data_IF_584589611039
#
_entry.id   IF_584589611039
#
_cell.length_a   1.000
_cell.length_b   1.000
_cell.length_c   1.000
_cell.angle_alpha   90.00
_cell.angle_beta   90.00
_cell.angle_gamma   90.00
#
_symmetry.space_group_name_H-M   'P 1'
#
loop_
_entity.id
_entity.type
_entity.pdbx_description
1 polymer ?
#
# COMPACT_ATOMS: atom_id res chain seq x y z
N UNK A 1 15.62 25.20 -12.98
CA UNK A 1 15.24 24.07 -14.51
C UNK A 1 13.65 24.23 -14.49
N UNK A 2 13.82 24.63 -16.07
CA UNK A 2 12.20 25.02 -16.74
C UNK A 2 11.71 23.05 -16.44
N UNK A 3 10.53 22.87 -15.53
CA UNK A 3 10.09 21.95 -15.76
C UNK A 3 9.09 21.56 -16.79
N UNK A 4 8.98 22.11 -17.56
CA UNK A 4 8.27 22.35 -18.71
C UNK A 4 8.99 21.85 -20.00
N UNK A 5 10.39 22.07 -19.79
CA UNK A 5 11.29 21.49 -20.59
C UNK A 5 11.45 20.12 -21.05
N UNK A 6 11.04 19.44 -22.70
CA UNK A 6 11.07 17.99 -22.83
C UNK A 6 12.28 17.67 -22.14
N UNK A 7 13.29 18.11 -22.25
CA UNK A 7 14.24 17.25 -21.72
C UNK A 7 14.35 16.83 -20.49
N UNK A 8 13.65 17.84 -19.55
CA UNK A 8 13.54 17.35 -18.17
C UNK A 8 12.68 16.20 -18.03
N UNK A 9 11.65 16.22 -18.80
CA UNK A 9 10.75 15.63 -18.83
C UNK A 9 11.16 13.85 -19.18
N UNK A 10 12.22 13.70 -20.41
CA UNK A 10 12.18 12.99 -21.16
C UNK A 10 13.29 12.17 -19.97
N UNK A 11 14.31 13.41 -19.22
CA UNK A 11 15.13 12.70 -18.26
C UNK A 11 14.04 12.19 -17.01
N UNK A 12 13.44 12.55 -16.42
CA UNK A 12 12.61 12.20 -15.20
C UNK A 12 12.04 10.76 -16.05
N UNK A 13 11.28 10.67 -16.63
CA UNK A 13 10.77 9.54 -17.38
C UNK A 13 11.72 7.82 -17.00
N UNK A 14 12.89 8.73 -17.93
CA UNK A 14 13.93 7.71 -17.90
C UNK A 14 14.36 7.19 -16.61
N UNK A 15 14.40 7.64 -16.15
CA UNK A 15 14.78 8.16 -14.03
C UNK A 15 13.66 7.08 -13.36
N UNK A 16 12.26 7.34 -13.66
CA UNK A 16 11.00 6.42 -12.84
C UNK A 16 11.42 5.32 -13.76
N UNK A 17 11.49 5.16 -14.71
CA UNK A 17 11.79 3.72 -15.63
C UNK A 17 12.42 2.48 -15.02
N UNK A 18 13.59 3.57 -15.02
CA UNK A 18 14.84 2.42 -14.30
C UNK A 18 14.37 2.18 -12.78
N UNK A 19 13.82 3.38 -12.11
CA UNK A 19 13.58 2.96 -10.49
C UNK A 19 12.37 1.89 -10.59
N UNK A 20 11.39 2.02 -11.39
CA UNK A 20 10.41 0.90 -11.27
C UNK A 20 10.96 -0.49 -11.58
N UNK A 21 11.99 -0.93 -12.35
CA UNK A 21 12.34 -1.94 -12.59
C UNK A 21 13.73 -2.34 -11.58
N UNK A 22 14.35 -1.61 -10.58
CA UNK A 22 15.37 -1.92 -10.00
C UNK A 22 14.45 -2.59 -8.91
N UNK A 23 12.95 -1.80 -8.46
CA UNK A 23 12.05 -1.91 -7.78
C UNK A 23 11.66 -3.37 -7.62
N UNK A 24 11.95 -4.18 -9.02
CA UNK A 24 10.86 -4.82 -9.23
C UNK A 24 11.52 -6.01 -9.03
N UNK A 25 13.30 -5.98 -8.87
CA UNK A 25 14.85 -7.11 -9.05
C UNK A 25 15.18 -6.99 -7.72
N UNK A 26 15.34 -6.07 -7.37
CA UNK A 26 16.36 -5.65 -6.36
C UNK A 26 15.82 -5.34 -4.50
N UNK A 27 16.42 -5.33 -3.53
CA UNK A 27 15.96 -5.24 -2.18
C UNK A 27 15.98 -4.07 -2.10
N UNK A 28 15.32 -3.22 -1.26
CA UNK A 28 15.04 -1.80 -0.76
C UNK A 28 16.66 -1.31 -0.54
N UNK A 29 17.29 -1.87 0.69
CA UNK A 29 18.48 -1.61 1.02
C UNK A 29 19.72 -1.73 0.12
N UNK A 30 19.54 -2.34 -1.27
CA UNK A 30 20.23 -2.41 -2.53
C UNK A 30 20.12 -1.20 -3.57
N UNK A 31 18.98 -0.84 -2.74
CA UNK A 31 18.55 0.83 -4.67
C UNK A 31 19.69 1.45 -4.33
N UNK A 32 20.56 1.70 -5.03
CA UNK A 32 21.36 3.17 -5.47
C UNK A 32 21.50 3.99 -6.48
N UNK A 33 21.60 5.09 -5.81
CA UNK A 33 21.56 6.13 -7.45
C UNK A 33 22.84 5.87 -8.52
N UNK A 34 23.73 5.23 -7.97
CA UNK A 34 24.69 4.27 -9.17
C UNK A 34 24.28 3.86 -9.76
N UNK A 35 23.55 2.72 -9.55
CA UNK A 35 22.98 1.81 -10.56
C UNK A 35 21.55 2.15 -11.04
N UNK A 36 21.00 3.31 -10.34
CA UNK A 36 19.55 4.02 -11.05
C UNK A 36 20.09 5.05 -12.36
N UNK A 37 21.50 5.24 -11.81
CA UNK A 37 21.85 6.78 -13.05
C UNK A 37 22.57 5.36 -14.56
N UNK A 38 22.87 4.70 -13.58
CA UNK A 38 23.52 3.56 -15.09
C UNK A 38 22.26 3.21 -16.01
N UNK A 39 21.43 2.68 -15.26
CA UNK A 39 20.14 1.92 -16.21
C UNK A 39 19.24 3.03 -17.03
N UNK A 40 19.33 3.90 -16.01
CA UNK A 40 18.26 5.23 -16.58
C UNK A 40 19.73 6.15 -18.34
N UNK A 41 21.04 5.62 -17.87
CA UNK A 41 21.86 5.96 -19.13
C UNK A 41 21.94 7.67 -18.81
N UNK A 42 22.43 8.08 -17.55
CA UNK A 42 22.58 9.43 -17.20
C UNK A 42 23.55 9.60 -16.44
N UNK A 43 24.08 10.64 -16.26
CA UNK A 43 25.04 10.82 -15.44
C UNK A 43 24.22 11.26 -13.97
N UNK A 44 25.10 9.99 -12.73
CA UNK A 44 24.52 10.68 -10.94
C UNK A 44 24.49 12.14 -10.82
N UNK A 45 25.31 13.23 -11.28
CA UNK A 45 25.06 14.62 -11.35
C UNK A 45 24.05 15.21 -12.23
N UNK A 46 23.09 14.49 -13.13
CA UNK A 46 22.18 14.37 -13.79
C UNK A 46 20.63 13.77 -12.74
N UNK A 47 20.84 13.23 -11.95
CA UNK A 47 19.81 12.54 -11.02
C UNK A 47 20.09 13.41 -9.67
N UNK A 48 20.74 13.91 -9.43
CA UNK A 48 20.57 15.00 -8.74
C UNK A 48 19.93 16.12 -8.69
N UNK A 49 20.16 16.62 -10.09
CA UNK A 49 19.33 17.41 -10.56
C UNK A 49 17.27 17.49 -10.35
N UNK A 50 17.35 16.52 -10.30
CA UNK A 50 15.75 16.06 -10.32
C UNK A 50 15.35 15.62 -8.72
N UNK A 51 16.30 14.67 -8.63
CA UNK A 51 15.74 13.69 -6.88
C UNK A 51 16.83 14.51 -5.78
N UNK A 52 16.54 14.75 -4.77
CA UNK A 52 17.89 14.30 -3.53
C UNK A 52 18.28 13.35 -3.33
N UNK A 53 17.69 12.31 -3.32
CA UNK A 53 17.46 10.78 -2.52
C UNK A 53 17.04 9.69 -3.92
N UNK A 54 16.88 8.54 -3.25
CA UNK A 54 16.39 7.53 -3.74
C UNK A 54 14.79 7.63 -2.78
N UNK A 55 14.75 7.73 -1.70
CA UNK A 55 13.71 8.14 -0.92
C UNK A 55 12.88 9.25 -1.89
N UNK A 56 13.79 10.23 -1.61
CA UNK A 56 12.50 11.42 -2.50
C UNK A 56 11.69 10.63 -3.67
N UNK A 57 12.47 10.01 -4.72
CA UNK A 57 11.66 9.16 -5.66
C UNK A 57 10.93 8.21 -5.64
N UNK A 58 11.57 7.22 -4.42
CA UNK A 58 10.38 6.89 -4.13
C UNK A 58 8.60 7.23 -3.88
N UNK A 59 9.23 8.56 -2.79
CA UNK A 59 7.89 9.01 -2.10
C UNK A 59 6.48 9.58 -3.65
N UNK A 60 7.61 10.27 -4.38
CA UNK A 60 6.74 10.78 -5.59
C UNK A 60 6.55 9.72 -6.71
N UNK A 61 7.19 8.70 -7.18
CA UNK A 61 6.85 7.05 -7.62
C UNK A 61 5.64 6.51 -7.23
N UNK A 62 5.91 6.25 -5.48
CA UNK A 62 4.91 5.20 -5.38
C UNK A 62 4.12 5.77 -4.28
N UNK A 63 4.60 6.84 -3.36
CA UNK A 63 3.90 6.62 -1.57
C UNK A 63 2.58 7.64 -2.01
N UNK A 64 2.96 8.85 -3.09
CA UNK A 64 2.09 9.66 -3.05
C UNK A 64 0.93 9.10 -4.19
N UNK A 65 0.93 8.23 -5.41
CA UNK A 65 0.16 8.17 -5.47
C UNK A 65 -1.06 6.97 -4.94
N UNK A 66 0.01 6.21 -4.15
CA UNK A 66 -0.83 4.95 -3.65
C UNK A 66 -1.65 5.84 -2.75
N UNK A 67 -1.08 6.62 -2.17
CA UNK A 67 -2.20 7.51 -0.53
C UNK A 67 -3.11 8.46 -1.18
N UNK A 68 -2.90 9.18 -2.55
CA UNK A 68 -4.21 9.73 -3.25
C UNK A 68 -5.15 8.54 -3.27
N UNK A 69 -4.58 7.63 -4.12
CA UNK A 69 -5.67 6.21 -4.45
C UNK A 69 -6.84 6.28 -3.29
N UNK A 70 -5.84 5.78 -2.39
CA UNK A 70 -6.68 5.55 -0.91
C UNK A 70 -7.81 6.46 -0.15
N UNK A 71 -7.38 7.19 -0.31
CA UNK A 71 -7.64 8.90 0.34
C UNK A 71 -8.82 9.51 -0.33
N UNK A 72 -9.10 8.82 -1.52
CA UNK A 72 -10.53 9.34 -2.18
C UNK A 72 -11.48 8.45 -1.90
N UNK A 73 -10.95 7.42 -1.22
CA UNK A 73 -12.07 6.65 -1.11
C UNK A 73 -12.75 7.52 0.26
N UNK A 74 -14.20 8.03 0.18
CA UNK A 74 -14.77 7.97 1.61
C UNK A 74 -15.18 6.94 2.10
N UNK A 75 -15.36 7.08 3.48
CA UNK A 75 -14.92 5.81 4.68
C UNK A 75 -15.64 6.09 6.10
N UNK A 76 -16.88 5.74 6.28
CA UNK A 76 -17.21 6.13 7.87
C UNK A 76 -16.83 4.80 8.61
N UNK A 77 -15.85 5.18 9.65
CA UNK A 77 -15.83 3.41 10.43
C UNK A 77 -17.01 3.76 11.15
N UNK A 78 -17.90 3.95 11.18
CA UNK A 78 -19.39 3.77 12.27
C UNK A 78 -19.93 2.27 11.16
N UNK A 79 -19.58 2.93 9.62
CA UNK A 79 -20.36 1.50 9.18
C UNK A 79 -19.42 0.41 8.81
N UNK A 80 -20.18 -0.46 9.21
CA UNK A 80 -20.03 -2.10 9.02
C UNK A 80 -19.89 -2.08 7.14
N UNK A 81 -20.35 -1.61 6.65
CA UNK A 81 -20.59 -1.91 5.49
C UNK A 81 -19.65 -1.00 4.37
N UNK A 82 -19.34 0.46 5.09
CA UNK A 82 -18.21 0.93 4.68
C UNK A 82 -16.40 0.71 5.04
N UNK A 83 -16.70 -0.04 6.04
CA UNK A 83 -15.44 -1.08 6.54
C UNK A 83 -15.37 -2.28 5.50
N UNK A 84 -16.38 -2.92 4.87
CA UNK A 84 -16.25 -4.28 3.99
C UNK A 84 -16.46 -3.41 3.07
N UNK A 85 -16.33 -2.28 2.44
CA UNK A 85 -16.79 -1.88 0.87
C UNK A 85 -14.82 -1.01 1.00
N UNK A 86 -14.28 -1.21 1.91
CA UNK A 86 -12.92 -0.72 1.57
C UNK A 86 -12.44 -2.00 1.86
N UNK A 87 -12.34 -3.04 2.58
CA UNK A 87 -11.61 -4.20 2.58
C UNK A 87 -11.53 -4.83 1.25
N UNK A 88 -12.94 -4.87 0.94
CA UNK A 88 -13.12 -5.77 -0.47
C UNK A 88 -12.15 -4.41 -1.53
N UNK A 89 -12.22 -3.62 -1.57
CA UNK A 89 -11.38 -2.14 -2.58
C UNK A 89 -9.74 -2.72 -2.53
N UNK A 90 -9.33 -2.18 -0.93
CA UNK A 90 -8.12 -2.63 -0.92
C UNK A 90 -7.61 -4.58 -1.12
N UNK A 91 -8.55 -5.87 -0.93
CA UNK A 91 -8.09 -6.85 -1.67
C UNK A 91 -8.04 -6.71 -3.16
N UNK A 92 -9.70 -6.43 -3.64
CA UNK A 92 -9.34 -6.16 -5.27
C UNK A 92 -8.24 -5.18 -6.01
N UNK A 93 -7.97 -3.81 -5.20
CA UNK A 93 -6.67 -3.32 -6.36
C UNK A 93 -5.78 -3.54 -5.84
N UNK A 94 -5.39 -4.53 -4.53
CA UNK A 94 -4.04 -5.19 -4.49
C UNK A 94 -3.77 -6.57 -5.49
N UNK A 95 -4.50 -7.08 -5.98
CA UNK A 95 -4.46 -7.57 -7.01
C UNK A 95 -4.63 -7.77 -8.76
N UNK A 96 -4.52 -6.35 -8.80
CA UNK A 96 -4.41 -5.84 -10.29
C UNK A 96 -3.86 -4.51 -10.37
N UNK A 97 -2.58 -4.47 -9.47
CA UNK A 97 -1.78 -3.87 -9.49
C UNK A 97 -0.27 -4.33 -9.84
N UNK A 98 0.64 -3.83 -10.56
CA UNK A 98 1.79 -4.12 -11.25
C UNK A 98 3.04 -5.01 -9.98
N UNK A 99 3.73 -5.60 -10.70
CA UNK A 99 4.92 -6.32 -9.76
C UNK A 99 5.27 -5.40 -8.66
N UNK A 100 5.52 -3.96 -9.48
CA UNK A 100 6.24 -3.26 -8.25
C UNK A 100 5.56 -3.26 -7.13
N UNK A 101 3.95 -2.98 -6.74
CA UNK A 101 3.54 -2.65 -5.75
C UNK A 101 3.37 -3.65 -4.99
N UNK A 102 2.80 -5.07 -5.25
CA UNK A 102 2.58 -6.00 -5.06
C UNK A 102 4.34 -6.72 -4.29
N UNK A 103 5.47 -5.97 -5.00
CA UNK A 103 6.71 -6.08 -3.84
C UNK A 103 6.36 -5.15 -3.06
N UNK A 104 6.54 -3.93 -3.03
CA UNK A 104 6.33 -2.97 -1.47
C UNK A 104 5.70 -3.48 -0.98
N UNK A 105 4.73 -4.20 -1.35
CA UNK A 105 3.44 -4.91 -0.36
C UNK A 105 3.69 -6.20 1.00
N UNK A 106 4.47 -6.81 0.11
CA UNK A 106 4.92 -8.39 0.02
C UNK A 106 6.39 -8.70 0.70
N UNK A 107 7.12 -7.71 -0.16
CA UNK A 107 8.43 -8.08 0.25
C UNK A 107 8.96 -6.97 1.57
N UNK A 108 9.59 -8.33 2.47
CA UNK A 108 10.25 -7.69 4.02
C UNK A 108 10.82 -6.66 3.91
N UNK A 109 11.87 -6.41 2.90
CA UNK A 109 12.96 -4.89 3.06
C UNK A 109 11.55 -3.48 2.41
N UNK A 110 10.58 -3.85 1.27
CA UNK A 110 9.91 -2.63 1.76
C UNK A 110 9.11 -2.66 2.05
N UNK A 111 9.17 -2.89 3.67
CA UNK A 111 8.50 -2.62 4.47
C UNK A 111 8.32 -1.78 5.11
N UNK A 112 9.63 -0.75 5.41
CA UNK A 112 9.50 0.56 5.87
C UNK A 112 8.83 1.69 4.91
N UNK A 113 8.48 1.52 3.53
CA UNK A 113 7.67 2.08 2.68
C UNK A 113 6.29 2.25 2.72
N UNK A 114 6.18 0.66 2.47
CA UNK A 114 4.66 0.33 3.18
C UNK A 114 4.36 0.65 4.20
N UNK A 115 4.47 1.16 5.72
CA UNK A 115 4.34 1.18 6.98
C UNK A 115 4.53 3.25 6.19
N UNK A 116 5.07 3.46 5.91
CA UNK A 116 5.09 5.05 5.86
C UNK A 116 3.88 5.63 4.90
N UNK A 117 3.19 4.50 3.97
CA UNK A 117 2.00 4.70 2.97
C UNK A 117 1.23 4.42 3.99
N UNK A 118 0.93 2.90 5.08
CA UNK A 118 -0.47 2.52 5.49
C UNK A 118 -0.44 4.22 6.60
N UNK A 119 0.55 4.73 7.42
CA UNK A 119 0.69 5.41 8.26
C UNK A 119 -0.02 6.97 7.92
N UNK A 120 0.27 7.20 6.82
CA UNK A 120 -0.67 8.44 5.76
C UNK A 120 -1.67 8.05 5.53
N UNK A 121 -2.19 6.95 5.23
CA UNK A 121 -3.71 6.52 4.69
C UNK A 121 -4.43 6.81 6.19
N UNK A 122 -4.16 6.29 7.13
CA UNK A 122 -4.94 5.94 8.11
C UNK A 122 -4.89 7.12 9.20
N UNK A 123 -3.93 8.14 9.37
CA UNK A 123 -3.71 9.60 9.77
C UNK A 123 -5.10 10.16 8.91
N UNK A 124 -4.56 10.87 7.77
CA UNK A 124 -5.90 10.81 7.04
C UNK A 124 -7.25 10.40 7.28
N UNK A 125 -7.59 9.32 7.51
CA UNK A 125 -8.84 8.56 8.26
C UNK A 125 -9.41 8.90 9.24
N UNK A 126 -8.32 8.72 10.25
CA UNK A 126 -8.83 9.09 11.79
C UNK A 126 -8.82 10.63 12.17
N UNK A 127 -8.25 11.75 10.93
CA UNK A 127 -8.69 12.77 11.28
C UNK A 127 -9.91 13.40 10.50
N UNK A 128 -10.64 12.39 9.52
CA UNK A 128 -12.34 12.76 8.70
C UNK A 128 -13.20 11.62 9.19
N UNK A 129 -12.64 11.06 10.16
CA UNK A 129 -13.96 10.02 10.89
C UNK A 129 -13.42 10.42 12.67
N UNK A 130 -12.79 11.58 13.23
CA UNK A 130 -12.39 11.98 14.46
C UNK A 130 -14.47 11.85 15.15
N UNK A 131 -14.38 11.40 16.15
CA UNK A 131 -15.44 10.79 17.14
C UNK A 131 -16.32 10.40 16.73
N UNK A 132 -16.34 10.01 15.43
CA UNK A 132 -17.85 8.69 14.76
C UNK A 132 -17.73 7.69 15.83
N UNK A 133 -16.82 7.13 16.05
CA UNK A 133 -17.02 6.28 16.92
C UNK A 133 -17.19 6.04 18.93
N UNK A 134 -17.67 7.65 18.69
CA UNK A 134 -17.99 7.98 20.54
C UNK A 134 -16.86 7.15 21.58
N UNK A 135 -15.73 7.04 21.24
CA UNK A 135 -14.73 6.81 22.01
C UNK A 135 -13.38 7.89 22.15
N UNK A 136 -12.67 7.88 23.33
CA UNK A 136 -11.36 8.43 23.45
C UNK A 136 -10.53 8.55 22.53
N UNK A 137 -9.38 9.37 22.22
CA UNK A 137 -8.33 9.18 21.33
C UNK A 137 -7.71 8.20 21.91
N UNK A 138 -7.21 7.62 22.87
CA UNK A 138 -6.17 6.55 22.57
C UNK A 138 -6.81 5.52 22.48
N UNK A 139 -8.24 5.21 22.51
CA UNK A 139 -8.96 4.44 21.79
C UNK A 139 -9.06 3.96 20.50
N UNK A 140 -9.15 5.46 20.12
CA UNK A 140 -9.61 5.49 18.49
C UNK A 140 -7.87 5.46 18.01
N UNK A 141 -6.95 5.88 18.51
CA UNK A 141 -5.61 5.58 17.57
C UNK A 141 -5.39 3.89 17.75
N UNK A 142 -6.06 2.94 18.80
CA UNK A 142 -5.78 1.63 18.99
C UNK A 142 -6.98 0.55 17.85
N UNK A 143 -7.87 1.82 17.36
CA UNK A 143 -8.87 1.27 16.25
C UNK A 143 -8.22 1.37 15.35
N UNK A 144 -7.75 2.35 14.83
CA UNK A 144 -7.01 2.88 13.72
C UNK A 144 -5.89 1.96 13.58
N UNK A 145 -4.71 1.54 14.54
CA UNK A 145 -3.90 0.86 14.43
C UNK A 145 -3.89 -0.66 14.11
N UNK A 146 -5.33 -1.39 14.73
CA UNK A 146 -5.78 -2.55 14.44
C UNK A 146 -6.04 -2.13 12.98
N UNK A 147 -6.79 -1.09 12.16
CA UNK A 147 -7.40 -1.41 10.95
C UNK A 147 -6.01 -1.43 9.92
N UNK A 148 -4.94 -0.67 10.43
CA UNK A 148 -3.83 -0.19 9.76
C UNK A 148 -3.08 -1.85 9.66
N UNK A 149 -3.38 -2.75 10.56
CA UNK A 149 -2.59 -3.92 10.13
C UNK A 149 -2.84 -4.94 9.74
N UNK A 150 -4.49 -4.69 10.05
CA UNK A 150 -5.30 -6.37 9.49
C UNK A 150 -4.87 -6.79 7.73
N UNK A 151 -5.63 -5.70 6.99
CA UNK A 151 -5.71 -5.54 5.82
C UNK A 151 -4.29 -6.22 4.96
N UNK A 152 -2.77 -5.55 5.30
CA UNK A 152 -2.07 -5.83 4.53
C UNK A 152 -1.59 -7.17 5.21
N UNK A 153 -1.11 -7.83 6.55
CA UNK A 153 -1.03 -8.41 7.47
C UNK A 153 -1.91 -10.43 6.74
N UNK A 154 -3.01 -9.84 6.47
CA UNK A 154 -4.32 -10.86 5.49
C UNK A 154 -3.92 -11.52 3.97
N UNK A 155 -3.25 -9.83 3.24
CA UNK A 155 -2.93 -10.09 2.02
C UNK A 155 -1.40 -10.32 2.17
N UNK A 156 -0.63 -9.82 2.61
CA UNK A 156 0.27 -10.72 2.52
C UNK A 156 0.93 -12.36 2.72
N UNK A 157 -0.28 -12.92 4.10
CA UNK A 157 -0.85 -14.14 4.35
C UNK A 157 -0.83 -15.05 3.11
N UNK A 158 -1.71 -14.27 2.74
CA UNK A 158 -2.50 -14.60 1.17
C UNK A 158 -1.78 -15.26 -0.09
N UNK A 159 -0.37 -14.08 -0.04
CA UNK A 159 0.40 -14.17 -1.44
C UNK A 159 1.20 -15.47 -1.24
N UNK A 160 1.51 -15.14 0.61
CA UNK A 160 3.11 -16.27 0.59
C UNK A 160 2.44 -18.00 0.89
N UNK A 161 1.06 -17.98 0.86
CA UNK A 161 0.46 -19.13 0.72
C UNK A 161 0.46 -19.78 -1.14
N UNK A 162 0.62 -18.64 -2.28
CA UNK A 162 0.51 -18.58 -3.15
C UNK A 162 -0.49 -18.50 -3.81
N UNK A 163 -1.38 -17.29 -3.16
CA UNK A 163 -2.84 -16.99 -3.60
C UNK A 163 -3.55 -18.18 -4.26
N UNK A 164 -3.61 -19.40 -3.12
CA UNK A 164 -4.08 -20.50 -3.45
C UNK A 164 -6.11 -20.30 -3.38
N UNK A 165 -6.05 -19.94 -1.92
CA UNK A 165 -7.49 -19.53 -1.62
C UNK A 165 -8.00 -18.78 -3.27
N UNK A 166 -9.56 -19.01 -3.57
CA UNK A 166 -9.87 -17.78 -4.38
C UNK A 166 -9.85 -16.71 -3.90
N UNK A 167 -10.05 -15.31 -4.78
CA UNK A 167 -10.13 -13.70 -4.46
C UNK A 167 -10.96 -14.19 -3.62
N UNK A 168 -12.30 -14.32 -4.02
CA UNK A 168 -13.45 -13.74 -3.89
C UNK A 168 -13.78 -14.78 -2.24
N UNK A 169 -13.22 -15.81 -1.78
CA UNK A 169 -13.25 -16.37 -0.75
C UNK A 169 -12.15 -15.66 0.59
N UNK A 170 -11.29 -15.01 -0.17
CA UNK A 170 -10.45 -14.82 0.54
C UNK A 170 -10.80 -13.09 1.21
N UNK A 171 -11.73 -12.65 0.07
CA UNK A 171 -12.12 -11.17 0.68
C UNK A 171 -13.31 -11.85 1.71
N UNK A 172 -14.60 -12.21 1.37
CA UNK A 172 -15.09 -13.10 2.13
C UNK A 172 -14.41 -13.29 4.13
N UNK A 173 -13.63 -13.63 3.70
CA UNK A 173 -12.72 -14.19 5.11
C UNK A 173 -12.03 -12.87 5.74
N UNK A 174 -11.04 -12.21 5.03
CA UNK A 174 -10.62 -10.93 5.28
C UNK A 174 -11.75 -10.17 6.06
N UNK A 175 -13.14 -9.59 5.16
CA UNK A 175 -14.43 -8.82 5.96
C UNK A 175 -14.80 -9.55 6.93
N UNK A 176 -14.83 -10.86 7.21
CA UNK A 176 -15.54 -11.25 8.36
C UNK A 176 -14.69 -11.17 9.65
N UNK A 177 -12.83 -12.02 9.28
CA UNK A 177 -11.94 -11.53 10.67
C UNK A 177 -12.13 -9.61 10.69
N UNK A 178 -12.20 -9.03 10.18
CA UNK A 178 -12.27 -7.35 10.19
C UNK A 178 -13.39 -7.15 10.82
N UNK A 179 -14.49 -7.22 10.13
CA UNK A 179 -15.96 -7.02 11.04
C UNK A 179 -16.44 -7.54 12.45
N UNK A 180 -16.04 -8.84 12.50
CA UNK A 180 -16.61 -9.47 13.58
C UNK A 180 -15.41 -10.74 14.16
N UNK A 181 -14.11 -10.19 14.10
CA UNK A 181 -13.02 -10.88 15.02
C UNK A 181 -13.07 -12.62 14.41
N UNK A 182 -12.94 -12.65 15.43
CA UNK A 182 -12.54 -14.81 15.84
C UNK A 182 -14.10 -15.51 15.62
N UNK A 183 -14.69 -14.69 16.12
CA UNK A 183 -16.50 -15.20 15.72
C UNK A 183 -16.40 -15.48 14.79
N UNK A 184 -16.29 -14.85 13.39
CA UNK A 184 -16.73 -15.40 12.35
C UNK A 184 -15.76 -16.75 11.87
N UNK A 185 -14.23 -16.67 11.79
CA UNK A 185 -13.78 -17.75 12.07
C UNK A 185 -14.10 -18.80 12.69
N UNK A 186 -14.50 -19.22 14.07
CA UNK A 186 -15.13 -19.83 15.07
C UNK A 186 -16.46 -20.48 14.35
N UNK A 187 -17.23 -19.91 13.85
CA UNK A 187 -18.71 -20.47 14.07
C UNK A 187 -19.55 -19.76 12.57
N UNK A 188 -18.75 -18.85 11.79
CA UNK A 188 -19.57 -18.31 10.85
C UNK A 188 -18.64 -19.00 9.79
N UNK A 189 -17.54 -18.91 9.06
CA UNK A 189 -16.92 -19.47 8.01
C UNK A 189 -16.86 -20.90 7.93
N UNK A 190 -17.01 -21.87 9.21
CA UNK A 190 -16.27 -23.16 9.04
C UNK A 190 -18.10 -23.64 8.58
N UNK A 191 -19.12 -22.99 8.82
CA UNK A 191 -20.36 -23.64 8.49
C UNK A 191 -20.79 -23.23 7.03
N UNK A 192 -20.08 -22.49 6.29
CA UNK A 192 -20.04 -21.66 4.90
C UNK A 192 -19.26 -23.08 3.74
N UNK A 193 -18.36 -23.79 4.51
CA UNK A 193 -17.29 -24.51 3.63
C UNK A 193 -17.94 -26.05 3.60
N UNK A 194 -18.76 -26.07 4.74
CA UNK A 194 -19.25 -27.57 4.99
C UNK A 194 -20.68 -27.78 4.72
N UNK A 195 -20.99 -26.31 3.53
CA UNK A 195 -22.63 -26.60 3.19
C UNK A 195 -22.40 -26.50 1.63
#
# INVERSE_FOLDING_TARGET
>A
MNESDLRVLKTRAAIQSAFEQMICELDYDQLTVSELASRAHINRKTFYLHYQSIDELMDEVVVESTVAQFTKQNVSYASLDDIAGIVRFYMTMATKQSKLHERILCEPSYRPVYERISQRIMDYRRERNRGVLDLDSLAENIVYAFFASNSPTLYRQWVADGKKMPLEDFIELSIGLITRGMSYAVEGYRKQIDA
#
